data_IF_418030824421
#
_entry.id   IF_418030824421
#
_cell.length_a   1.000
_cell.length_b   1.000
_cell.length_c   1.000
_cell.angle_alpha   90.00
_cell.angle_beta   90.00
_cell.angle_gamma   90.00
#
_symmetry.space_group_name_H-M   'P 1'
#
loop_
_entity.id
_entity.type
_entity.pdbx_description
1 polymer ?
#
# COMPACT_ATOMS: atom_id res chain seq x y z
N UNK A 1 7.66 -0.84 -17.98
CA UNK A 1 7.59 -0.93 -16.24
C UNK A 1 6.23 -1.44 -15.93
N UNK A 2 6.45 -2.48 -15.03
CA UNK A 2 5.37 -2.83 -14.22
C UNK A 2 5.55 -2.80 -12.83
N UNK A 3 5.05 -0.74 -11.96
CA UNK A 3 5.19 -0.67 -10.96
C UNK A 3 4.25 -0.50 -10.09
N UNK A 4 3.64 -0.92 -8.81
CA UNK A 4 2.47 -1.43 -8.02
C UNK A 4 3.29 0.40 -6.98
N UNK A 5 2.71 1.43 -6.66
CA UNK A 5 2.69 1.89 -5.60
C UNK A 5 1.15 2.07 -4.88
N UNK A 6 1.62 2.24 -3.19
CA UNK A 6 0.90 2.23 -2.27
C UNK A 6 0.46 3.57 -1.51
N UNK A 7 -0.36 4.25 -1.90
CA UNK A 7 -0.60 5.54 -0.75
C UNK A 7 -1.16 5.41 0.01
N UNK A 8 -0.63 5.90 1.46
CA UNK A 8 -1.50 5.04 2.75
C UNK A 8 -1.82 6.86 3.23
N UNK A 9 -2.94 6.83 3.63
CA UNK A 9 -3.17 7.93 4.39
C UNK A 9 -2.78 8.49 6.50
N UNK A 10 -3.48 8.83 6.81
CA UNK A 10 -3.83 9.33 8.24
C UNK A 10 -2.35 8.66 9.47
N UNK A 11 -1.60 8.79 8.48
CA UNK A 11 0.03 8.38 9.40
C UNK A 11 0.12 6.98 9.36
N UNK A 12 -0.59 6.25 8.88
CA UNK A 12 -0.19 4.70 8.86
C UNK A 12 0.66 4.40 8.44
N UNK A 13 1.51 3.46 9.28
CA UNK A 13 2.82 2.82 8.72
C UNK A 13 3.07 1.31 7.33
N UNK A 14 3.43 1.19 6.75
CA UNK A 14 3.72 -0.45 5.98
C UNK A 14 5.13 -1.18 6.59
N UNK A 15 4.54 -2.20 6.48
CA UNK A 15 5.89 -2.95 6.67
C UNK A 15 5.49 -4.17 5.99
N UNK A 16 6.78 -5.41 5.87
CA UNK A 16 6.88 -6.62 5.10
C UNK A 16 7.34 -7.97 6.08
N UNK A 17 6.69 -8.58 5.72
CA UNK A 17 7.10 -9.99 6.58
C UNK A 17 7.18 -11.48 5.78
N UNK A 18 8.58 -12.01 6.19
CA UNK A 18 9.15 -11.29 6.81
C UNK A 18 9.94 -9.78 6.23
N UNK A 19 10.88 -9.54 7.67
CA UNK A 19 11.58 -8.20 7.62
C UNK A 19 12.50 -8.08 6.22
N UNK A 20 12.46 -7.36 5.79
CA UNK A 20 14.00 -6.43 5.33
C UNK A 20 13.93 -7.72 4.07
N UNK A 21 13.30 -7.94 3.11
CA UNK A 21 12.84 -8.72 1.81
C UNK A 21 13.33 -7.85 0.66
N UNK A 22 13.05 -6.59 0.96
CA UNK A 22 13.44 -5.48 -0.24
C UNK A 22 11.38 -5.58 -0.89
N UNK A 23 10.53 -6.22 -0.67
CA UNK A 23 9.36 -5.86 -1.08
C UNK A 23 8.53 -4.86 -1.01
N UNK A 24 8.83 -4.08 -0.17
CA UNK A 24 8.58 -2.89 0.05
C UNK A 24 9.72 -1.77 -0.03
N UNK A 25 9.48 -0.65 -1.09
CA UNK A 25 10.33 0.72 -0.64
C UNK A 25 9.79 1.47 -0.23
N UNK A 26 10.23 2.07 0.77
CA UNK A 26 9.69 3.83 1.22
C UNK A 26 9.82 4.96 0.05
N UNK A 27 9.11 5.76 -0.30
CA UNK A 27 9.89 6.77 -0.97
C UNK A 27 9.51 7.49 -0.50
N UNK A 28 9.37 7.96 0.52
CA UNK A 28 10.09 9.00 1.58
C UNK A 28 8.56 10.46 2.08
N UNK A 29 6.96 10.06 1.54
CA UNK A 29 6.11 10.65 1.26
C UNK A 29 4.93 10.23 1.76
N UNK A 30 5.16 9.22 2.70
CA UNK A 30 3.90 8.08 2.72
C UNK A 30 3.22 7.36 1.19
N UNK A 31 4.08 7.11 0.36
CA UNK A 31 4.06 6.11 -0.53
C UNK A 31 5.02 5.34 -0.64
N UNK A 32 4.20 3.99 -0.79
CA UNK A 32 5.52 2.56 -1.20
C UNK A 32 5.51 2.03 -2.38
N UNK A 33 6.70 1.61 -2.84
CA UNK A 33 6.60 1.43 -4.05
C UNK A 33 6.82 -0.50 -3.69
N UNK A 34 5.79 -1.58 -3.93
CA UNK A 34 5.79 -2.81 -3.91
C UNK A 34 6.47 -3.31 -5.20
N UNK A 35 7.77 -4.02 -5.02
CA UNK A 35 8.87 -4.44 -6.22
C UNK A 35 7.90 -5.76 -6.48
N UNK A 36 7.64 -6.97 -5.86
CA UNK A 36 6.74 -7.86 -6.47
C UNK A 36 4.99 -8.15 -5.88
N UNK A 37 4.30 -7.83 -6.76
CA UNK A 37 2.81 -7.33 -6.32
C UNK A 37 2.55 -9.32 -6.17
N UNK A 38 3.20 -9.96 -6.30
CA UNK A 38 2.65 -11.43 -6.04
C UNK A 38 2.78 -11.77 -4.46
N UNK A 39 3.66 -10.97 -3.71
CA UNK A 39 3.81 -10.59 -2.22
C UNK A 39 2.95 -9.95 -1.44
N UNK A 40 2.58 -9.18 -1.89
CA UNK A 40 1.38 -8.43 -1.45
C UNK A 40 0.67 -8.61 0.01
N UNK A 41 0.05 -10.35 0.10
CA UNK A 41 0.27 -10.46 1.34
C UNK A 41 0.78 -10.59 2.68
N UNK A 42 2.36 -10.65 2.04
CA UNK A 42 3.71 -10.29 3.04
C UNK A 42 3.23 -8.74 3.31
N UNK A 43 2.81 -7.91 3.03
CA UNK A 43 2.67 -6.52 3.38
C UNK A 43 1.75 -6.10 4.79
N UNK A 44 2.32 -5.85 5.55
CA UNK A 44 1.43 -5.23 7.17
C UNK A 44 1.00 -3.92 6.58
N UNK A 45 -0.18 -3.51 7.90
CA UNK A 45 -0.81 -2.68 7.82
C UNK A 45 -0.84 -1.84 9.11
N UNK A 46 -0.03 -1.33 9.53
CA UNK A 46 0.15 -0.82 11.01
C UNK A 46 -0.72 0.49 10.78
N UNK A 47 -1.61 0.88 11.79
CA UNK A 47 -2.07 2.19 12.01
C UNK A 47 -1.28 2.76 13.07
N UNK A 48 -1.37 3.87 13.73
CA UNK A 48 -1.23 4.74 14.64
C UNK A 48 -1.46 4.48 16.29
N UNK A 49 -0.86 4.67 16.98
CA UNK A 49 -1.35 4.61 18.49
C UNK A 49 -2.43 5.58 18.49
N UNK A 50 -3.65 4.90 19.62
CA UNK A 50 -5.02 5.40 19.74
C UNK A 50 -5.81 5.98 18.35
N UNK A 51 -5.37 5.26 17.45
CA UNK A 51 -5.81 6.21 15.85
C UNK A 51 -7.49 4.96 16.26
N UNK A 52 -8.95 5.41 16.15
CA UNK A 52 -9.85 4.87 15.53
C UNK A 52 -10.62 5.60 14.53
N UNK A 53 -11.06 4.98 13.50
CA UNK A 53 -11.13 5.51 12.11
C UNK A 53 -11.17 4.64 11.13
N UNK A 54 -11.36 5.76 9.98
CA UNK A 54 -11.28 4.75 8.56
C UNK A 54 -9.65 5.44 7.74
N UNK A 55 -9.03 4.50 7.48
CA UNK A 55 -7.91 4.60 6.83
C UNK A 55 -8.15 4.60 5.57
N UNK A 56 -7.90 5.12 4.47
CA UNK A 56 -7.64 4.60 2.86
C UNK A 56 -6.41 4.17 2.20
N UNK A 57 -6.41 2.91 2.06
CA UNK A 57 -5.04 2.92 1.42
C UNK A 57 -5.16 2.82 -0.38
N UNK A 58 -4.74 3.40 -1.14
CA UNK A 58 -4.80 3.64 -2.43
C UNK A 58 -3.45 3.29 -3.42
N UNK A 59 -4.23 1.81 -3.94
CA UNK A 59 -2.81 1.12 -4.85
C UNK A 59 -3.10 1.56 -5.93
N UNK A 60 -2.02 1.72 -6.58
CA UNK A 60 -1.58 2.10 -8.09
C UNK A 60 -0.67 1.33 -8.93
N UNK A 61 -1.47 0.46 -9.82
CA UNK A 61 -0.66 -0.18 -10.83
C UNK A 61 -0.67 0.65 -11.82
N UNK A 62 1.12 1.05 -12.25
CA UNK A 62 1.29 1.47 -13.81
C UNK A 62 1.89 0.22 -14.37
N UNK A 63 1.36 0.06 -15.68
CA UNK A 63 1.43 -1.48 -16.23
C UNK A 63 1.58 -0.58 -17.79
N UNK A 64 2.94 -0.60 -18.25
CA UNK A 64 3.75 -0.65 -19.52
C UNK A 64 3.12 -1.74 -20.16
N UNK A 65 2.44 -1.99 -21.24
CA UNK A 65 2.58 -2.56 -22.20
C UNK A 65 3.28 -2.45 -23.58
N UNK A 66 4.37 -3.02 -23.63
CA UNK A 66 5.35 -2.57 -24.80
C UNK A 66 5.04 -3.26 -26.31
N UNK A 67 4.05 -3.46 -26.75
CA UNK A 67 3.64 -4.50 -28.32
C UNK A 67 4.89 -4.46 -28.93
N UNK A 68 5.03 -5.45 -29.34
CA UNK A 68 6.08 -6.25 -30.34
C UNK A 68 6.18 -5.55 -31.66
N UNK A 69 5.66 -4.40 -32.02
CA UNK A 69 5.57 -3.41 -32.89
C UNK A 69 6.19 -2.11 -32.43
N UNK A 70 7.68 -1.91 -33.05
CA UNK A 70 8.58 -0.74 -32.21
C UNK A 70 7.89 0.97 -32.29
N UNK A 71 6.73 1.29 -31.66
CA UNK A 71 5.83 2.55 -31.84
C UNK A 71 4.98 2.64 -30.93
N UNK A 72 4.57 1.52 -30.23
CA UNK A 72 3.18 1.50 -29.21
C UNK A 72 3.39 1.29 -28.05
N UNK A 73 4.16 2.35 -27.24
CA UNK A 73 4.22 2.17 -25.67
C UNK A 73 3.20 2.51 -25.00
N UNK A 74 1.98 1.65 -24.52
CA UNK A 74 0.64 1.75 -23.83
C UNK A 74 0.92 1.71 -22.45
N UNK A 75 0.73 2.78 -22.13
CA UNK A 75 0.95 2.98 -20.14
C UNK A 75 -0.21 3.72 -19.81
N UNK A 76 -0.43 2.70 -18.91
CA UNK A 76 -1.85 2.32 -18.09
C UNK A 76 -1.55 2.38 -16.38
N UNK A 77 -2.33 3.31 -16.66
CA UNK A 77 -2.59 3.40 -14.24
C UNK A 77 -3.72 3.11 -14.40
N UNK A 78 -3.95 1.91 -13.44
CA UNK A 78 -5.06 1.37 -12.50
C UNK A 78 -5.03 1.55 -11.04
N UNK A 79 -5.84 2.53 -10.87
CA UNK A 79 -5.81 2.40 -9.55
C UNK A 79 -7.33 1.86 -8.57
N UNK A 80 -6.94 1.65 -7.22
CA UNK A 80 -8.16 0.50 -6.65
C UNK A 80 -7.66 1.89 -5.58
N UNK A 81 -8.75 1.32 -4.76
CA UNK A 81 -9.27 2.09 -3.01
C UNK A 81 -9.79 0.77 -2.38
N UNK A 82 -9.19 1.08 -1.38
CA UNK A 82 -9.19 0.11 -0.38
C UNK A 82 -9.49 0.36 1.40
N UNK A 83 -10.36 0.51 1.87
CA UNK A 83 -10.64 0.91 3.34
C UNK A 83 -10.88 0.00 4.33
N UNK A 84 -10.04 0.75 5.57
CA UNK A 84 -9.87 -0.05 6.44
C UNK A 84 -10.14 0.81 7.98
N UNK A 85 -11.08 0.25 8.33
CA UNK A 85 -12.08 1.00 9.47
C UNK A 85 -11.20 0.05 10.57
N UNK A 86 -10.90 0.84 11.58
CA UNK A 86 -10.17 0.56 13.39
C UNK A 86 -11.32 0.80 13.68
N UNK A 87 -11.69 -0.41 14.57
CA UNK A 87 -12.51 -0.21 15.86
C UNK A 87 -11.88 0.27 16.97
N UNK A 88 -12.81 1.81 17.84
CA UNK A 88 -12.23 1.72 19.22
C UNK A 88 -12.46 0.93 20.03
N UNK A 89 -11.09 0.77 20.55
CA UNK A 89 -10.73 0.12 22.11
C UNK A 89 -11.73 0.53 23.12
N UNK A 90 -12.32 0.75 23.88
CA UNK A 90 -12.71 1.50 25.33
C UNK A 90 -12.11 0.56 26.44
N UNK A 91 -11.40 1.62 27.09
CA UNK A 91 -11.13 0.89 28.61
C UNK A 91 -12.29 0.59 29.33
N UNK A 92 -11.73 -0.58 30.14
CA UNK A 92 -12.61 -0.90 30.68
C UNK A 92 -12.88 0.24 32.34
N UNK A 93 -14.08 0.49 32.25
CA UNK A 93 -14.09 1.58 33.87
C UNK A 93 -13.46 0.55 35.51
N UNK A 94 -12.53 0.76 35.79
CA UNK A 94 -12.16 0.32 37.28
C UNK A 94 -12.93 1.52 38.09
N UNK A 95 -13.61 0.82 38.94
CA UNK A 95 -14.33 1.36 39.99
C UNK A 95 -13.41 1.09 41.40
#
# INVERSE_FOLDING_TARGET
VNSLTITVSNGVTLSESPADTGLLVDNGNGTWTVTDPSRLSDVLVTPPEHYSGEITLTVTANITDKADCVTETDTQDKTTVVTITVEPVADAANL
#
